data_IF_284180126892
#
_entry.id   IF_284180126892
#
_cell.length_a   1.000
_cell.length_b   1.000
_cell.length_c   1.000
_cell.angle_alpha   90.00
_cell.angle_beta   90.00
_cell.angle_gamma   90.00
#
_symmetry.space_group_name_H-M   'P 1'
#
loop_
_entity.id
_entity.type
_entity.pdbx_description
1 polymer ?
#
# COMPACT_ATOMS: atom_id res chain seq x y z
N UNK A 1 -14.01 4.45 -2.83
CA UNK A 1 -13.35 3.38 -2.79
C UNK A 1 -14.29 2.05 -3.15
N UNK A 2 -14.03 0.71 -4.60
CA UNK A 2 -14.29 -0.13 -4.22
C UNK A 2 -13.60 -0.89 -3.22
N UNK A 3 -14.01 -1.13 -2.15
CA UNK A 3 -13.06 -1.58 -0.97
C UNK A 3 -12.67 -3.19 -1.19
N UNK A 4 -13.81 -3.82 -1.38
CA UNK A 4 -14.13 -5.23 -1.80
C UNK A 4 -13.13 -5.74 -3.20
N UNK A 5 -13.01 -4.58 -4.46
CA UNK A 5 -12.20 -4.97 -5.45
C UNK A 5 -11.06 -4.79 -5.53
N UNK A 6 -10.43 -3.89 -4.23
CA UNK A 6 -8.79 -3.80 -4.04
C UNK A 6 -8.56 -5.07 -3.01
N UNK A 7 -9.88 -5.41 -2.12
CA UNK A 7 -9.54 -7.00 -1.76
C UNK A 7 -9.25 -8.29 -2.69
N UNK A 8 -10.41 -8.33 -3.33
CA UNK A 8 -10.31 -9.76 -4.18
C UNK A 8 -9.09 -9.09 -5.33
N UNK A 9 -8.39 -8.15 -5.88
CA UNK A 9 -7.72 -7.60 -6.76
C UNK A 9 -6.47 -8.61 -5.97
N UNK A 10 -6.00 -7.94 -4.57
CA UNK A 10 -4.67 -8.25 -4.40
C UNK A 10 -4.62 -9.45 -3.89
N UNK A 11 -5.81 -10.41 -3.28
CA UNK A 11 -5.99 -11.68 -3.28
C UNK A 11 -5.55 -12.49 -4.57
N UNK A 12 -6.09 -12.38 -5.62
CA UNK A 12 -5.90 -12.96 -6.58
C UNK A 12 -4.61 -12.61 -7.29
N UNK A 13 -3.55 -11.54 -7.02
CA UNK A 13 -2.02 -11.71 -7.11
C UNK A 13 -0.99 -12.12 -5.80
N UNK A 14 -1.57 -12.23 -4.53
CA UNK A 14 -1.09 -12.56 -3.84
C UNK A 14 -1.09 -14.55 -3.30
N UNK A 15 -2.33 -14.85 -4.08
CA UNK A 15 -2.68 -16.62 -3.78
C UNK A 15 -1.36 -17.25 -4.78
N UNK A 16 -0.88 -17.01 -6.21
CA UNK A 16 0.03 -17.59 -6.40
C UNK A 16 1.40 -17.10 -5.84
N UNK A 17 1.59 -16.14 -5.15
CA UNK A 17 2.99 -16.11 -4.57
C UNK A 17 3.21 -16.72 -3.84
N UNK A 18 1.71 -17.08 -2.82
CA UNK A 18 1.98 -18.04 -1.82
C UNK A 18 2.11 -19.17 -2.12
N UNK A 19 1.50 -19.69 -3.48
CA UNK A 19 1.79 -21.27 -3.57
C UNK A 19 3.21 -21.40 -4.22
N UNK A 20 4.21 -20.22 -4.71
CA UNK A 20 5.17 -20.66 -5.00
C UNK A 20 5.96 -20.40 -3.82
N UNK A 21 6.00 -19.98 -2.73
CA UNK A 21 6.93 -19.42 -2.15
C UNK A 21 7.08 -20.04 -0.60
N UNK A 22 5.73 -20.60 -0.57
CA UNK A 22 5.63 -21.64 0.76
C UNK A 22 6.15 -23.21 0.16
N UNK A 23 6.86 -23.62 1.45
CA UNK A 23 7.57 -24.73 1.40
C UNK A 23 7.06 -25.15 2.95
N UNK A 24 6.88 -26.41 3.21
CA UNK A 24 6.85 -27.39 4.31
C UNK A 24 7.60 -26.98 5.49
N UNK A 25 9.23 -26.77 4.83
CA UNK A 25 10.08 -26.02 5.38
C UNK A 25 10.04 -24.82 6.23
N UNK A 26 9.63 -23.80 5.22
CA UNK A 26 9.39 -22.41 5.51
C UNK A 26 8.30 -21.89 5.10
N UNK A 27 7.59 -21.44 5.87
CA UNK A 27 6.10 -20.93 5.67
C UNK A 27 6.43 -19.21 5.22
N UNK A 28 4.97 -19.01 4.39
CA UNK A 28 5.19 -17.41 3.85
C UNK A 28 5.28 -16.32 5.07
N UNK A 29 5.93 -15.32 4.77
CA UNK A 29 5.93 -13.93 5.19
C UNK A 29 4.85 -13.17 5.28
N UNK A 30 4.28 -13.82 6.33
CA UNK A 30 2.51 -12.83 6.14
C UNK A 30 3.11 -11.12 6.22
N UNK A 31 3.98 -10.48 7.30
CA UNK A 31 4.28 -9.33 6.75
C UNK A 31 4.61 -8.97 5.08
N UNK A 32 4.98 -9.89 4.16
CA UNK A 32 4.79 -9.12 2.55
C UNK A 32 3.79 -9.33 2.23
N UNK A 33 2.68 -10.12 2.48
CA UNK A 33 1.11 -10.06 2.40
C UNK A 33 0.38 -8.59 2.91
N UNK A 34 1.27 -8.53 4.31
CA UNK A 34 0.30 -7.54 4.75
C UNK A 34 0.92 -6.37 4.24
N UNK A 35 1.97 -6.00 3.84
CA UNK A 35 2.44 -4.73 3.66
C UNK A 35 2.30 -4.43 2.12
N UNK A 36 1.38 -5.58 1.23
CA UNK A 36 1.19 -5.65 0.16
C UNK A 36 -0.31 -4.93 0.03
N UNK A 37 -0.88 -5.90 0.47
CA UNK A 37 -2.51 -5.45 0.99
C UNK A 37 -2.71 -4.22 1.36
N UNK A 38 -1.79 -3.71 2.62
CA UNK A 38 -2.17 -2.34 3.07
C UNK A 38 -2.25 -1.17 1.62
N UNK A 39 -1.14 -1.44 0.90
CA UNK A 39 -0.44 -0.40 -0.25
C UNK A 39 -1.79 -0.52 -1.14
N UNK A 40 -2.19 -1.79 -1.33
CA UNK A 40 -2.84 -2.08 -2.30
C UNK A 40 -4.58 -1.53 -1.73
N UNK A 41 -4.33 -1.95 -0.67
CA UNK A 41 -5.96 -0.83 -0.30
C UNK A 41 -6.01 0.29 -0.58
N UNK A 42 -5.28 1.11 0.47
CA UNK A 42 -5.30 2.38 0.53
C UNK A 42 -4.06 3.15 -0.13
N UNK A 43 -3.60 2.84 -0.64
CA UNK A 43 -1.91 3.35 -1.85
C UNK A 43 -1.77 4.10 -0.93
N UNK A 44 -1.85 6.08 -1.92
CA UNK A 44 -1.19 7.00 -1.61
C UNK A 44 -2.25 8.09 -1.51
N UNK A 45 -3.71 7.70 -1.44
CA UNK A 45 -4.81 8.22 -1.25
C UNK A 45 -4.63 8.71 0.16
N UNK A 46 -3.67 7.82 1.09
CA UNK A 46 -3.37 7.73 2.34
C UNK A 46 -2.34 9.54 2.35
N UNK A 47 -2.15 10.12 1.12
CA UNK A 47 -1.28 11.65 1.34
C UNK A 47 -2.37 12.30 0.55
N UNK A 48 -3.31 12.21 -0.82
CA UNK A 48 -4.29 12.78 -1.57
C UNK A 48 -4.82 13.34 0.03
N UNK A 49 -5.39 13.02 1.33
CA UNK A 49 -5.89 13.49 2.31
C UNK A 49 -5.20 14.58 2.77
N UNK A 50 -3.84 15.01 2.31
CA UNK A 50 -3.34 15.98 3.64
C UNK A 50 -2.86 16.82 1.94
N UNK A 51 -2.31 16.75 1.00
CA UNK A 51 -2.10 17.14 -0.23
C UNK A 51 -2.58 17.37 -1.51
N UNK A 52 -2.99 17.75 -2.09
CA UNK A 52 -3.84 17.56 -3.62
C UNK A 52 -2.05 17.91 -4.54
N UNK A 53 -1.07 16.87 -4.26
CA UNK A 53 -0.30 16.63 -4.81
C UNK A 53 -0.86 15.66 -6.41
N UNK A 54 -0.53 15.68 -7.68
CA UNK A 54 -0.76 15.20 -8.81
C UNK A 54 0.01 13.67 -8.45
N UNK A 55 0.02 13.19 -7.38
CA UNK A 55 0.77 11.47 -7.16
C UNK A 55 -0.22 10.83 -7.49
N UNK A 56 -1.19 10.60 -8.02
CA UNK A 56 -2.62 9.88 -8.14
C UNK A 56 -2.20 9.31 -10.33
N UNK A 57 -0.91 8.92 -10.28
CA UNK A 57 -0.23 8.06 -11.46
C UNK A 57 0.57 7.43 -10.86
N UNK A 58 0.93 6.58 -11.85
CA UNK A 58 2.09 5.06 -11.56
C UNK A 58 3.67 6.01 -10.76
N UNK A 59 3.95 6.79 -11.35
CA UNK A 59 5.23 7.56 -11.09
C UNK A 59 5.14 8.34 -9.73
N UNK A 60 3.69 8.88 -9.12
CA UNK A 60 3.81 9.09 -7.91
C UNK A 60 3.08 8.22 -7.21
N UNK A 61 2.98 7.31 -7.04
CA UNK A 61 2.99 6.10 -6.40
C UNK A 61 4.62 5.55 -5.94
N UNK A 62 5.26 4.99 -7.08
CA UNK A 62 6.81 4.74 -6.93
C UNK A 62 8.23 5.87 -5.88
N UNK A 63 7.46 7.37 -5.98
CA UNK A 63 8.10 8.40 -5.51
C UNK A 63 7.33 8.22 -3.94
N UNK A 64 6.22 7.79 -3.96
CA UNK A 64 5.57 7.48 -2.39
C UNK A 64 5.74 6.50 -1.85
N UNK A 65 6.49 5.07 -2.62
CA UNK A 65 6.56 3.89 -2.07
C UNK A 65 8.17 4.38 -1.50
N UNK A 66 8.74 4.86 -1.81
CA UNK A 66 10.41 5.84 -0.78
C UNK A 66 9.84 5.92 0.48
N UNK A 67 9.04 7.02 1.10
CA UNK A 67 9.42 7.00 2.50
C UNK A 67 8.25 5.68 2.87
N UNK A 68 7.12 5.42 2.66
CA UNK A 68 6.33 4.13 3.13
C UNK A 68 7.43 3.21 2.77
N UNK A 69 8.44 2.59 2.37
CA UNK A 69 9.53 1.55 2.45
C UNK A 69 10.11 1.41 3.35
N UNK A 70 10.46 2.47 4.05
CA UNK A 70 11.58 3.23 5.04
C UNK A 70 10.07 2.84 6.05
N UNK A 71 9.18 3.16 6.79
CA UNK A 71 8.02 2.24 7.23
C UNK A 71 7.78 1.02 7.60
N UNK A 72 7.60 0.41 6.43
CA UNK A 72 7.17 -0.79 6.27
C UNK A 72 8.33 -1.69 6.69
N UNK A 73 9.57 -1.18 6.09
CA UNK A 73 10.73 -2.08 6.33
C UNK A 73 11.07 -2.12 8.17
N UNK A 74 10.60 -1.01 8.68
CA UNK A 74 10.77 -0.75 10.14
C UNK A 74 9.23 -1.57 10.64
N UNK A 75 8.17 -1.63 10.20
CA UNK A 75 7.23 -2.40 10.98
C UNK A 75 7.19 -3.91 10.85
N UNK A 76 8.37 -3.90 9.66
CA UNK A 76 8.06 -5.94 9.44
C UNK A 76 9.07 -6.16 10.92
N UNK A 77 10.14 -5.23 11.74
CA UNK A 77 10.29 -6.15 12.94
C UNK A 77 9.25 -6.30 14.14
N UNK A 78 7.97 -5.89 13.48
CA UNK A 78 6.87 -5.94 14.57
C UNK A 78 5.68 -7.42 14.20
N UNK A 79 6.13 -8.61 14.92
CA UNK A 79 5.00 -9.08 14.75
C UNK A 79 3.72 -9.29 16.07
N UNK A 80 2.40 -9.62 15.25
CA UNK A 80 1.17 -9.76 15.86
C UNK A 80 0.86 -10.77 16.73
N UNK A 81 1.19 -11.13 17.88
CA UNK A 81 1.03 -12.40 18.72
C UNK A 81 0.11 -12.44 19.68
N UNK A 82 -1.16 -13.65 19.57
CA UNK A 82 -2.03 -13.57 20.95
C UNK A 82 -1.59 -13.09 21.90
N UNK A 83 -2.35 -12.52 22.47
CA UNK A 83 -1.98 -11.66 23.86
C UNK A 83 -3.07 -12.81 24.64
N UNK A 84 -2.14 -12.38 26.44
CA UNK A 84 -2.88 -13.54 27.36
C UNK A 84 -3.62 -12.61 28.09
N UNK A 85 -3.90 -10.96 27.90
CA UNK A 85 -4.16 -9.87 28.50
C UNK A 85 -5.28 -10.04 27.92
N UNK A 86 -6.57 -8.91 28.25
CA UNK A 86 -7.94 -8.22 28.00
C UNK A 86 -7.77 -8.20 26.56
N UNK A 87 -6.79 -8.05 25.85
CA UNK A 87 -6.46 -7.56 24.47
C UNK A 87 -6.16 -9.09 23.35
N UNK A 88 -7.12 -9.53 22.49
CA UNK A 88 -7.00 -10.61 21.87
C UNK A 88 -5.51 -10.60 20.99
N UNK A 89 -4.86 -9.67 20.84
CA UNK A 89 -3.41 -9.36 19.78
C UNK A 89 -2.81 -7.98 20.15
N UNK A 90 -1.62 -8.43 20.44
CA UNK A 90 -0.72 -7.35 21.04
C UNK A 90 0.68 -7.69 19.83
N UNK A 91 1.26 -6.44 19.93
CA UNK A 91 2.41 -6.18 18.85
C UNK A 91 3.98 -6.59 19.93
N UNK A 92 4.54 -7.22 19.32
CA UNK A 92 5.39 -7.57 19.64
C UNK A 92 6.62 -7.52 19.02
N UNK A 93 7.83 -6.78 19.37
CA UNK A 93 9.43 -5.97 19.11
C UNK A 93 10.07 -7.36 18.48
N UNK A 94 10.23 -8.23 17.49
CA UNK A 94 10.74 -9.32 17.31
C UNK A 94 12.70 -8.65 17.30
N UNK A 95 12.68 -7.16 17.36
CA UNK A 95 14.73 -7.00 16.69
C UNK A 95 14.93 -6.88 15.64
N UNK A 96 14.09 -7.64 14.84
CA UNK A 96 14.71 -7.95 13.49
C UNK A 96 13.95 -7.94 12.38
N UNK A 97 14.13 -6.78 11.73
CA UNK A 97 13.30 -6.26 10.30
C UNK A 97 13.62 -7.16 9.61
N UNK A 98 12.64 -8.10 9.27
CA UNK A 98 12.71 -9.12 8.19
C UNK A 98 12.53 -9.04 6.70
N UNK A 99 11.60 -8.03 6.77
CA UNK A 99 11.94 -6.93 5.24
C UNK A 99 12.94 -5.72 4.95
N UNK A 100 13.80 -5.94 4.26
CA UNK A 100 14.79 -4.78 4.23
C UNK A 100 13.96 -3.70 3.60
N UNK A 101 14.68 -2.74 3.41
CA UNK A 101 14.60 -1.34 2.42
C UNK A 101 13.65 -1.89 1.62
N UNK A 102 14.69 -2.26 0.66
CA UNK A 102 14.54 -2.88 -0.88
C UNK A 102 13.44 -3.06 -1.63
N UNK A 103 12.81 -4.49 -0.40
CA UNK A 103 11.83 -5.11 -0.16
C UNK A 103 10.74 -5.09 -0.04
N UNK A 104 10.94 -3.50 0.92
CA UNK A 104 9.93 -3.12 1.03
C UNK A 104 9.55 -2.17 -0.10
N UNK A 105 10.19 -1.22 -0.27
CA UNK A 105 10.03 -0.56 -1.45
C UNK A 105 9.22 -1.28 -2.95
N UNK A 106 9.75 -2.98 -3.05
CA UNK A 106 9.19 -3.60 -4.32
C UNK A 106 7.74 -3.82 -4.21
N UNK A 107 7.26 -4.31 -2.76
CA UNK A 107 6.21 -4.55 -2.34
C UNK A 107 5.38 -3.52 -2.37
N UNK A 108 5.48 -2.42 -1.89
CA UNK A 108 4.96 -1.15 -1.62
C UNK A 108 4.47 -0.72 -3.07
N UNK A 109 5.45 -0.67 -4.13
CA UNK A 109 5.19 0.02 -5.18
C UNK A 109 4.12 -1.12 -5.99
N UNK A 110 4.69 -2.69 -5.58
CA UNK A 110 3.56 -3.55 -6.10
C UNK A 110 1.82 -3.00 -5.77
N UNK A 111 1.74 -3.14 -4.65
CA UNK A 111 0.98 -2.63 -3.94
C UNK A 111 0.05 -1.21 -4.69
N UNK A 112 1.00 -0.54 -4.71
CA UNK A 112 0.22 1.32 -5.14
C UNK A 112 0.16 0.75 -6.54
N UNK A 113 0.63 -0.02 -7.47
CA UNK A 113 0.43 -0.09 -8.84
C UNK A 113 -1.00 -0.90 -8.68
N UNK A 114 -1.10 -1.52 -8.29
CA UNK A 114 -2.54 -2.39 -7.91
C UNK A 114 -3.19 -1.87 -7.59
N UNK A 115 -3.35 -0.87 -6.35
CA UNK A 115 -4.35 0.20 -5.98
C UNK A 115 -5.06 0.94 -7.20
N UNK A 116 -3.38 1.48 -7.74
CA UNK A 116 -4.19 2.52 -8.73
C UNK A 116 -4.89 1.64 -9.68
N UNK A 117 -4.18 0.92 -10.35
CA UNK A 117 -5.21 -0.22 -11.61
C UNK A 117 -6.73 0.19 -11.16
N UNK A 118 -7.22 -0.54 -9.86
CA UNK A 118 -8.83 -0.86 -9.34
C UNK A 118 -9.15 0.80 -9.29
N UNK A 119 -8.75 1.76 -8.97
CA UNK A 119 -9.37 3.03 -8.76
C UNK A 119 -9.62 3.72 -10.24
N UNK A 120 -8.70 3.81 -11.26
CA UNK A 120 -8.20 4.07 -12.56
C UNK A 120 -9.83 3.24 -12.95
N UNK A 121 -10.12 1.89 -12.78
CA UNK A 121 -11.06 1.49 -13.81
C UNK A 121 -12.17 1.56 -12.85
N UNK A 122 -12.54 1.40 -11.75
CA UNK A 122 -13.52 1.25 -11.13
C UNK A 122 -14.13 2.21 -9.92
N UNK A 123 -13.09 3.40 -9.56
CA UNK A 123 -13.54 4.39 -9.47
C UNK A 123 -13.67 6.22 -9.84
N UNK A 124 -13.69 6.30 -10.76
CA UNK A 124 -14.74 7.46 -11.74
C UNK A 124 -13.35 7.82 -12.92
N UNK A 125 -12.21 7.38 -13.32
CA UNK A 125 -10.97 7.64 -14.16
C UNK A 125 -12.05 7.14 -15.30
N UNK A 126 -12.76 7.45 -16.43
CA UNK A 126 -13.42 7.65 -17.55
C UNK A 126 -12.19 7.79 -18.72
N UNK A 127 -10.54 8.02 -18.09
CA UNK A 127 -9.55 7.75 -18.89
C UNK A 127 -7.92 7.74 -17.72
N UNK A 128 -7.11 6.42 -18.58
CA UNK A 128 -6.26 5.65 -17.76
C UNK A 128 -4.70 7.35 -17.95
N UNK A 129 -4.43 7.73 -17.12
CA UNK A 129 -3.61 8.92 -16.71
C UNK A 129 -1.95 8.37 -17.05
N UNK A 130 -1.41 7.80 -18.17
CA UNK A 130 -0.03 7.53 -18.19
C UNK A 130 0.77 8.62 -17.93
N UNK A 131 0.92 10.10 -18.01
CA UNK A 131 1.32 11.16 -17.88
C UNK A 131 0.73 12.16 -18.29
N UNK A 132 1.10 13.75 -17.61
CA UNK A 132 0.30 14.81 -17.77
C UNK A 132 -0.37 15.36 -19.39
N UNK A 133 -1.43 14.81 -19.52
CA UNK A 133 -1.91 15.15 -21.11
C UNK A 133 -2.04 13.79 -21.92
N UNK A 134 -1.24 13.00 -21.10
CA UNK A 134 -1.28 11.32 -22.21
C UNK A 134 -2.67 10.78 -21.15
N UNK A 135 -3.63 9.90 -21.99
CA UNK A 135 -4.66 9.64 -21.03
C UNK A 135 -5.13 8.46 -22.33
N UNK A 136 -5.72 7.06 -21.65
CA UNK A 136 -6.37 6.32 -22.56
C UNK A 136 -7.90 6.21 -21.93
N UNK A 137 -9.38 6.23 -22.62
CA UNK A 137 -10.23 6.93 -22.28
C UNK A 137 -10.58 5.15 -21.68
N UNK A 138 -11.62 4.89 -21.09
CA UNK A 138 -12.72 4.34 -20.66
C UNK A 138 -13.50 3.71 -21.48
N UNK A 139 -13.86 4.50 -22.61
CA UNK A 139 -14.40 4.12 -23.69
C UNK A 139 -13.83 3.07 -24.69
N UNK A 140 -12.45 3.89 -24.99
CA UNK A 140 -11.47 2.66 -25.83
C UNK A 140 -11.28 1.76 -25.15
N UNK A 141 -11.66 1.48 -23.59
CA UNK A 141 -11.30 0.49 -23.15
C UNK A 141 -12.44 -0.63 -23.08
N UNK A 142 -13.64 -0.41 -22.80
CA UNK A 142 -14.61 -1.02 -23.16
C UNK A 142 -15.11 -1.55 -24.27
N UNK A 143 -14.70 -0.78 -25.39
CA UNK A 143 -14.56 -1.57 -26.77
C UNK A 143 -13.76 -2.64 -26.53
N UNK A 144 -12.74 -2.84 -26.01
CA UNK A 144 -12.11 -4.15 -25.69
C UNK A 144 -12.55 -5.65 -25.81
N UNK A 145 -14.15 -5.61 -25.35
CA UNK A 145 -15.12 -6.33 -24.69
C UNK A 145 -15.98 -6.52 -25.93
N UNK A 146 -15.84 -7.08 -27.02
CA UNK A 146 -16.90 -7.10 -28.28
C UNK A 146 -17.11 -8.57 -28.35
N UNK A 147 -18.35 -9.19 -27.91
CA UNK A 147 -18.71 -10.39 -28.54
C UNK A 147 -19.16 -10.90 -29.86
N UNK A 148 -17.33 -10.35 -30.21
CA UNK A 148 -17.36 -11.31 -31.91
C UNK A 148 -15.73 -11.34 -31.87
N UNK A 149 -15.19 -12.64 -32.38
CA UNK A 149 -15.04 -13.73 -33.47
C UNK A 149 -14.30 -15.04 -33.56
N UNK A 150 -15.17 -15.95 -33.71
CA UNK A 150 -14.53 -17.23 -33.52
C UNK A 150 -14.05 -17.71 -34.88
N UNK A 151 -13.65 -17.61 -35.92
CA UNK A 151 -13.32 -18.17 -36.82
C UNK A 151 -12.26 -18.97 -36.84
N UNK A 152 -12.06 -20.10 -36.60
CA UNK A 152 -10.55 -20.83 -36.81
C UNK A 152 -10.14 -20.71 -38.16
N UNK A 153 -8.53 -19.80 -37.26
CA UNK A 153 -7.74 -19.57 -38.45
C UNK A 153 -6.82 -20.22 -38.51
N UNK A 154 -5.61 -20.86 -39.34
CA UNK A 154 -4.29 -21.02 -38.53
C UNK A 154 -3.25 -20.49 -38.34
N UNK A 155 -3.85 -18.97 -37.86
CA UNK A 155 -3.05 -17.99 -37.31
C UNK A 155 -3.50 -18.45 -35.80
N UNK A 156 -4.66 -18.54 -35.44
CA UNK A 156 -4.94 -18.96 -34.43
C UNK A 156 -4.96 -20.13 -33.59
N UNK A 157 -4.06 -20.96 -34.41
CA UNK A 157 -3.78 -22.58 -34.04
C UNK A 157 -2.18 -21.89 -33.96
N UNK A 158 -1.54 -21.17 -34.18
CA UNK A 158 -0.43 -20.93 -34.06
C UNK A 158 0.05 -19.50 -32.82
N UNK A 159 -1.02 -18.88 -32.85
CA UNK A 159 -1.40 -17.90 -31.55
C UNK A 159 -1.55 -18.83 -30.33
N UNK A 160 -2.18 -20.20 -30.41
CA UNK A 160 -2.40 -20.51 -29.15
C UNK A 160 -1.46 -21.67 -29.13
N UNK A 161 -0.38 -22.30 -30.25
CA UNK A 161 0.59 -22.97 -29.32
C UNK A 161 1.43 -22.07 -29.34
N UNK A 162 2.03 -20.42 -29.42
CA UNK A 162 2.72 -19.62 -28.57
C UNK A 162 2.26 -19.51 -27.30
N UNK A 163 0.72 -19.22 -26.94
CA UNK A 163 0.29 -18.85 -25.13
C UNK A 163 1.08 -20.47 -24.99
N UNK A 164 0.12 -21.70 -25.44
CA UNK A 164 0.57 -22.67 -24.49
C UNK A 164 1.99 -22.69 -24.61
N UNK A 165 3.13 -22.61 -24.98
CA UNK A 165 4.13 -22.64 -25.25
C UNK A 165 5.12 -21.37 -24.26
N UNK A 166 4.32 -20.23 -24.03
CA UNK A 166 4.82 -19.82 -23.38
C UNK A 166 3.83 -19.45 -21.71
N UNK A 167 3.04 -20.01 -21.78
CA UNK A 167 2.28 -20.82 -20.20
C UNK A 167 3.86 -21.97 -19.36
N UNK A 168 3.80 -22.84 -20.41
CA UNK A 168 4.80 -23.90 -20.78
C UNK A 168 6.39 -23.37 -19.58
N UNK A 169 6.59 -22.19 -20.99
CA UNK A 169 8.29 -21.87 -20.74
C UNK A 169 7.98 -21.07 -19.33
N UNK A 170 6.73 -20.24 -18.78
CA UNK A 170 6.66 -19.71 -17.66
C UNK A 170 6.38 -20.69 -16.81
N UNK A 171 5.73 -21.40 -16.83
CA UNK A 171 5.91 -22.67 -15.47
C UNK A 171 7.55 -23.68 -15.37
N UNK A 172 7.70 -23.51 -16.10
CA UNK A 172 9.48 -24.10 -16.40
C UNK A 172 10.30 -23.36 -15.75
N UNK A 173 10.05 -21.97 -16.13
CA UNK A 173 11.60 -21.10 -15.41
C UNK A 173 10.94 -20.65 -14.01
N UNK A 174 9.06 -20.32 -13.41
CA UNK A 174 9.03 -20.20 -11.98
C UNK A 174 9.68 -21.61 -10.98
N UNK A 175 10.30 -22.73 -11.85
CA UNK A 175 10.61 -24.05 -11.12
C UNK A 175 11.87 -23.63 -10.80
N UNK A 176 12.76 -23.08 -11.90
CA UNK A 176 14.20 -23.05 -11.80
C UNK A 176 14.56 -21.94 -10.80
N UNK A 177 13.61 -20.92 -10.18
CA UNK A 177 14.61 -19.60 -9.25
C UNK A 177 14.27 -18.47 -9.77
N UNK A 178 14.70 -17.40 -8.80
CA UNK A 178 14.28 -16.47 -9.02
C UNK A 178 15.04 -15.26 -10.32
N UNK A 179 16.46 -16.17 -10.63
CA UNK A 179 17.20 -15.55 -11.41
C UNK A 179 16.93 -15.60 -13.21
N UNK A 180 16.71 -17.12 -13.36
CA UNK A 180 15.63 -17.28 -14.16
C UNK A 180 14.54 -16.97 -15.16
N UNK A 181 13.03 -16.58 -13.44
CA UNK A 181 12.23 -16.03 -13.97
C UNK A 181 11.91 -14.87 -13.61
N UNK A 182 13.45 -13.62 -13.04
CA UNK A 182 13.66 -12.53 -13.90
C UNK A 182 13.80 -12.30 -15.14
N UNK A 183 14.95 -13.26 -15.34
CA UNK A 183 15.41 -13.42 -17.19
C UNK A 183 13.93 -12.97 -18.14
N UNK A 184 13.29 -14.56 -17.74
CA UNK A 184 12.27 -14.55 -18.97
C UNK A 184 11.02 -13.29 -18.49
N UNK A 185 10.82 -12.63 -17.42
CA UNK A 185 9.93 -11.83 -17.61
C UNK A 185 10.65 -10.25 -18.20
N UNK A 186 12.52 -10.41 -17.65
CA UNK A 186 12.68 -8.96 -18.50
C UNK A 186 12.53 -9.76 -20.02
N UNK A 187 12.36 -10.34 -20.88
CA UNK A 187 12.75 -10.82 -22.31
C UNK A 187 11.32 -10.66 -22.91
N UNK A 188 10.30 -10.81 -21.86
CA UNK A 188 9.01 -10.90 -22.22
C UNK A 188 8.21 -9.49 -22.10
N UNK A 189 8.94 -8.76 -21.16
CA UNK A 189 8.94 -6.78 -20.83
C UNK A 189 9.59 -6.47 -22.01
N UNK A 190 10.62 -7.37 -22.78
CA UNK A 190 11.50 -6.65 -23.62
C UNK A 190 10.93 -6.52 -24.88
N UNK A 191 10.11 -7.88 -25.39
CA UNK A 191 9.26 -8.28 -26.25
C UNK A 191 8.16 -7.47 -26.66
N UNK A 192 7.39 -7.73 -25.49
CA UNK A 192 6.17 -6.63 -24.89
C UNK A 192 6.38 -5.16 -25.59
N UNK A 193 7.35 -4.41 -24.91
CA UNK A 193 7.75 -2.80 -25.29
C UNK A 193 7.96 -2.84 -26.44
N UNK A 194 8.96 -4.65 -27.00
CA UNK A 194 8.79 -3.61 -28.72
C UNK A 194 7.73 -3.88 -29.63
N UNK A 195 6.79 -4.74 -29.07
CA UNK A 195 5.38 -5.13 -29.87
C UNK A 195 4.87 -3.71 -29.85
N UNK A 196 4.62 -3.23 -28.92
CA UNK A 196 4.37 -2.08 -28.06
C UNK A 196 4.85 -0.78 -29.49
N UNK A 197 5.98 -0.82 -29.28
CA UNK A 197 6.85 0.19 -30.71
C UNK A 197 6.22 0.10 -31.66
N UNK A 198 6.40 -1.43 -32.11
CA UNK A 198 6.18 -1.80 -33.43
C UNK A 198 4.78 -1.67 -34.00
N UNK A 199 3.91 -2.02 -33.08
CA UNK A 199 2.64 -2.72 -33.73
C UNK A 199 1.54 -1.66 -33.49
N UNK A 200 1.49 -0.61 -32.48
CA UNK A 200 0.87 0.52 -31.69
C UNK A 200 0.02 1.13 -32.27
N UNK A 201 -0.57 1.16 -33.70
CA UNK A 201 -1.75 1.63 -33.86
C UNK A 201 -2.35 0.78 -34.76
N UNK A 202 -2.21 -0.60 -34.89
CA UNK A 202 -3.30 -1.49 -35.75
C UNK A 202 -4.01 -2.04 -34.58
N UNK A 203 -5.12 -1.73 -35.01
CA UNK A 203 -6.65 -2.56 -34.69
C UNK A 203 -6.73 -3.93 -35.23
N UNK A 204 -6.57 -5.00 -34.28
CA UNK A 204 -6.48 -6.59 -35.13
C UNK A 204 -8.09 -7.02 -34.41
N UNK A 205 -8.94 -7.50 -35.15
CA UNK A 205 -10.37 -7.89 -34.98
C UNK A 205 -11.30 -7.16 -33.99
N UNK A 206 -11.26 -5.23 -34.14
CA UNK A 206 -11.44 -4.67 -33.53
C UNK A 206 -10.81 -4.68 -31.70
N UNK A 207 -10.21 -5.15 -31.42
CA UNK A 207 -9.90 -5.59 -30.15
C UNK A 207 -8.45 -4.54 -30.46
N UNK A 208 -7.92 -3.97 -29.82
CA UNK A 208 -6.77 -3.53 -29.23
C UNK A 208 -5.83 -3.67 -28.69
N UNK A 209 -5.18 -5.19 -29.24
CA UNK A 209 -4.09 -6.01 -28.10
C UNK A 209 -3.22 -5.11 -27.83
N UNK A 210 -2.69 -4.21 -27.66
CA UNK A 210 -2.09 -3.33 -27.41
C UNK A 210 -2.54 -2.63 -26.14
N UNK A 211 -3.67 -2.20 -25.82
CA UNK A 211 -4.12 -2.21 -24.53
C UNK A 211 -4.59 -3.15 -23.75
N UNK A 212 -4.58 -4.48 -24.16
CA UNK A 212 -5.01 -5.77 -22.96
C UNK A 212 -3.54 -6.02 -22.78
N UNK A 213 -2.25 -5.80 -23.75
CA UNK A 213 -1.01 -6.32 -23.53
C UNK A 213 -0.22 -4.83 -22.16
N UNK A 214 -0.52 -3.72 -22.40
CA UNK A 214 -0.07 -2.45 -21.46
C UNK A 214 -1.05 -2.73 -20.08
N UNK A 215 -2.62 -3.15 -20.07
CA UNK A 215 -3.31 -3.62 -18.65
C UNK A 215 -2.37 -4.59 -18.20
N UNK A 216 -2.19 -6.53 -19.02
CA UNK A 216 -1.34 -7.52 -18.41
C UNK A 216 -0.07 -7.01 -18.17
N UNK A 217 0.56 -6.11 -18.82
CA UNK A 217 1.98 -5.85 -18.46
C UNK A 217 2.13 -5.08 -17.20
N UNK A 218 1.28 -3.90 -17.07
CA UNK A 218 1.79 -2.49 -16.16
C UNK A 218 1.12 -3.39 -15.08
N UNK A 219 -0.03 -3.44 -15.00
CA UNK A 219 -0.89 -3.83 -13.49
C UNK A 219 -0.71 -5.49 -13.40
N UNK A 220 -0.56 -6.08 -14.22
CA UNK A 220 -0.64 -7.45 -13.57
C UNK A 220 0.78 -8.01 -13.54
N UNK A 221 1.84 -8.00 -14.91
CA UNK A 221 3.20 -8.72 -14.63
C UNK A 221 4.20 -7.79 -13.47
N UNK A 222 3.75 -6.43 -13.89
CA UNK A 222 5.00 -5.46 -12.98
C UNK A 222 4.90 -5.80 -11.65
N UNK A 223 3.63 -5.50 -10.83
CA UNK A 223 3.06 -5.83 -9.38
C UNK A 223 3.54 -7.72 -9.19
N UNK A 224 3.42 -8.43 -9.99
CA UNK A 224 3.88 -9.82 -9.65
C UNK A 224 4.82 -10.32 -9.46
N UNK A 225 5.64 -9.38 -10.51
CA UNK A 225 7.70 -9.54 -10.20
C UNK A 225 7.87 -9.10 -9.07
N UNK A 226 7.54 -7.79 -8.56
CA UNK A 226 7.76 -6.70 -7.60
C UNK A 226 7.46 -7.86 -6.52
N UNK A 227 6.52 -8.19 -6.04
CA UNK A 227 5.79 -9.28 -5.27
C UNK A 227 6.74 -10.54 -5.19
N UNK A 228 6.79 -11.20 -5.90
CA UNK A 228 7.51 -12.64 -6.62
C UNK A 228 8.82 -12.22 -6.20
N UNK A 229 9.63 -11.06 -6.51
CA UNK A 229 11.21 -11.03 -6.18
C UNK A 229 11.39 -10.59 -4.54
N UNK A 230 10.37 -9.95 -3.84
CA UNK A 230 10.90 -9.52 -2.58
C UNK A 230 10.50 -10.82 -1.77
N UNK A 231 9.44 -11.47 -2.06
CA UNK A 231 8.69 -12.31 -1.17
C UNK A 231 9.70 -14.09 -1.35
N UNK A 232 10.65 -14.33 -2.50
CA UNK A 232 11.31 -14.54 -2.24
C UNK A 232 12.73 -14.62 -2.08
N UNK A 233 13.13 -13.11 -1.99
CA UNK A 233 14.71 -12.72 -1.59
C UNK A 233 14.54 -13.05 0.00
N UNK A 234 12.91 -12.21 0.65
CA UNK A 234 12.92 -12.28 2.22
C UNK A 234 12.75 -14.00 2.49
N UNK A 235 12.67 -15.08 1.68
CA UNK A 235 12.70 -16.06 2.13
C UNK A 235 13.59 -16.67 2.22
N UNK A 236 14.92 -16.59 1.10
CA UNK A 236 16.19 -16.65 0.56
C UNK A 236 17.56 -16.32 1.38
N UNK A 237 17.24 -15.08 1.59
CA UNK A 237 17.94 -14.06 1.85
C UNK A 237 17.52 -13.96 3.72
N UNK A 238 17.26 -14.40 4.75
CA UNK A 238 16.48 -14.11 5.79
C UNK A 238 17.84 -13.17 6.44
N UNK A 239 16.64 -11.99 6.81
CA UNK A 239 18.00 -11.78 8.00
C UNK A 239 17.70 -12.00 9.44
N UNK A 240 18.74 -12.10 10.09
CA UNK A 240 18.80 -12.90 11.49
C UNK A 240 19.23 -11.90 12.53
N UNK A 241 20.05 -10.51 11.95
CA UNK A 241 20.72 -10.09 13.12
C UNK A 241 19.93 -8.91 13.12
N UNK A 242 19.83 -8.69 14.83
CA UNK A 242 18.82 -7.97 15.06
C UNK A 242 19.65 -6.08 14.94
N UNK A 243 18.17 -5.52 14.78
CA UNK A 243 18.73 -3.93 14.25
C UNK A 243 19.47 -3.36 15.44
N UNK A 244 20.77 -2.85 15.03
CA UNK A 244 21.30 -1.78 15.70
C UNK A 244 20.80 -0.22 15.88
N UNK A 245 20.46 0.26 17.25
CA UNK A 245 19.34 0.99 17.34
C UNK A 245 21.13 2.53 17.03
N UNK A 246 20.55 3.06 15.96
CA UNK A 246 21.73 4.61 15.42
C UNK A 246 21.27 5.56 16.18
N UNK A 247 20.26 5.74 17.03
CA UNK A 247 19.83 6.62 17.93
C UNK A 247 19.47 6.14 19.13
N UNK A 248 20.25 6.79 20.25
CA UNK A 248 19.84 6.59 21.33
C UNK A 248 18.48 6.53 21.88
N UNK A 249 17.69 5.49 22.63
CA UNK A 249 16.28 5.49 23.26
C UNK A 249 15.65 6.32 23.98
N UNK A 250 16.31 6.67 24.46
CA UNK A 250 15.69 8.03 25.61
C UNK A 250 15.94 9.19 24.60
N UNK A 251 16.36 9.51 23.66
CA UNK A 251 16.85 10.72 23.16
C UNK A 251 15.86 10.52 22.00
N UNK A 252 15.60 9.38 21.54
CA UNK A 252 14.41 9.37 20.15
C UNK A 252 13.18 9.35 21.10
N UNK A 253 12.81 8.95 21.91
CA UNK A 253 11.70 8.91 22.85
C UNK A 253 11.06 10.14 23.34
N UNK A 254 12.09 11.32 23.08
CA UNK A 254 11.78 12.67 23.42
C UNK A 254 11.97 13.52 22.24
N UNK A 255 12.54 12.93 20.75
CA UNK A 255 11.69 13.43 18.96
C UNK A 255 10.60 13.11 19.18
N UNK A 256 10.21 11.31 19.17
CA UNK A 256 8.83 11.40 19.60
C UNK A 256 7.82 11.88 20.00
N UNK A 257 7.87 11.78 21.58
CA UNK A 257 7.07 12.87 22.14
C UNK A 257 6.62 14.11 21.21
N UNK A 258 8.09 15.28 20.97
CA UNK A 258 8.02 16.42 20.38
C UNK A 258 7.00 16.19 18.90
N UNK A 259 7.30 15.27 18.04
CA UNK A 259 6.15 14.65 16.87
C UNK A 259 5.17 14.32 17.31
N UNK A 260 5.03 13.70 18.26
CA UNK A 260 3.34 13.56 18.75
C UNK A 260 2.43 15.11 19.01
N UNK A 261 3.20 15.44 19.89
CA UNK A 261 2.36 17.39 20.22
C UNK A 261 2.38 18.02 19.08
N UNK A 262 3.32 17.84 18.23
CA UNK A 262 2.85 18.45 16.75
C UNK A 262 2.16 18.12 15.90
N UNK A 263 1.97 16.62 16.13
CA UNK A 263 0.77 15.93 15.31
C UNK A 263 -0.60 16.57 15.98
N UNK A 264 -0.44 16.11 17.58
CA UNK A 264 -1.94 17.04 18.06
C UNK A 264 -2.38 18.51 17.89
N UNK A 265 -1.41 19.29 17.65
CA UNK A 265 -1.44 20.74 17.26
C UNK A 265 -1.90 21.20 16.23
N UNK A 266 -1.49 20.32 14.86
CA UNK A 266 -2.29 19.97 13.60
C UNK A 266 -3.13 19.72 13.25
N UNK A 267 -3.66 18.45 14.64
CA UNK A 267 -4.92 18.16 14.42
C UNK A 267 -6.19 19.25 14.84
N UNK A 268 -5.56 19.78 16.08
CA UNK A 268 -6.32 20.84 16.69
C UNK A 268 -6.85 22.06 15.81
N UNK A 269 -5.64 22.46 15.02
CA UNK A 269 -5.71 23.13 13.99
C UNK A 269 -6.59 23.01 12.64
N UNK A 270 -6.61 22.17 11.98
CA UNK A 270 -7.32 21.28 11.24
C UNK A 270 -8.87 21.27 11.49
N UNK A 271 -8.87 20.40 13.13
CA UNK A 271 -10.34 20.47 13.66
C UNK A 271 -10.59 21.89 13.86
N UNK A 272 -10.37 23.17 14.48
CA UNK A 272 -10.69 24.14 14.55
C UNK A 272 -11.18 25.01 13.37
N UNK A 273 -10.30 24.90 12.13
CA UNK A 273 -10.58 24.97 10.68
C UNK A 273 -11.74 24.40 10.32
N UNK A 274 -11.91 23.11 10.90
CA UNK A 274 -13.42 22.68 9.94
C UNK A 274 -15.01 22.82 10.78
N UNK A 275 -14.62 23.12 11.86
CA UNK A 275 -16.00 23.73 13.19
C UNK A 275 -16.32 25.48 12.32
N UNK A 276 -14.63 25.77 12.49
CA UNK A 276 -15.20 27.58 11.95
C UNK A 276 -15.35 28.00 10.56
N UNK A 277 -15.36 27.03 9.70
CA UNK A 277 -15.05 27.35 7.75
C UNK A 277 -16.29 26.18 7.43
N UNK A 278 -16.53 25.13 8.43
CA UNK A 278 -17.72 24.48 7.95
C UNK A 278 -18.95 24.40 6.98
N UNK A 279 -19.31 25.68 6.81
CA UNK A 279 -20.28 26.26 5.82
C UNK A 279 -19.18 26.05 4.27
N UNK A 280 -18.04 26.67 4.06
CA UNK A 280 -17.41 26.46 2.76
C UNK A 280 -16.79 25.19 2.39
N UNK A 281 -16.01 24.25 3.51
CA UNK A 281 -16.17 23.56 3.26
C UNK A 281 -16.32 22.47 2.59
N UNK A 282 -18.16 22.86 3.40
CA UNK A 282 -19.24 21.97 2.66
C UNK A 282 -19.36 21.76 1.03
N UNK A 283 -19.23 23.68 0.52
CA UNK A 283 -20.01 24.01 -0.33
C UNK A 283 -18.54 23.47 -1.37
N UNK A 284 -17.63 23.52 -1.08
CA UNK A 284 -16.25 22.92 -1.88
C UNK A 284 -16.87 21.14 -2.00
N UNK A 285 -17.18 20.60 -0.76
CA UNK A 285 -16.96 19.26 -1.26
C UNK A 285 -18.41 19.26 -1.83
N UNK A 286 -19.80 19.50 -1.48
CA UNK A 286 -20.77 19.43 -2.68
C UNK A 286 -20.63 20.00 -4.05
N UNK A 287 -20.16 21.27 -4.45
CA UNK A 287 -19.23 21.12 -5.63
C UNK A 287 -18.32 20.18 -6.55
N UNK A 288 -17.67 19.46 -5.72
CA UNK A 288 -17.23 17.85 -6.05
C UNK A 288 -18.10 16.96 -6.59
N UNK A 289 -18.66 16.72 -5.53
CA UNK A 289 -19.70 15.36 -5.19
C UNK A 289 -21.09 15.41 -5.26
N UNK A 290 -21.35 16.43 -5.05
CA UNK A 290 -23.03 16.79 -5.25
C UNK A 290 -23.60 16.65 -3.67
N UNK A 291 -24.91 17.06 -3.58
CA UNK A 291 -25.78 16.53 -2.63
C UNK A 291 -26.18 18.33 -1.63
N UNK A 292 -26.66 17.68 -0.46
CA UNK A 292 -27.03 18.89 0.52
C UNK A 292 -25.81 19.64 1.50
N UNK A 293 -25.89 20.63 1.12
CA UNK A 293 -25.01 21.95 1.40
C UNK A 293 -25.31 21.94 3.23
N UNK A 294 -26.47 21.79 3.77
CA UNK A 294 -26.80 22.04 5.05
C UNK A 294 -26.44 20.51 5.45
N UNK A 295 -26.80 19.24 4.87
CA UNK A 295 -26.43 17.83 6.07
C UNK A 295 -24.93 17.79 5.61
N UNK A 296 -24.24 18.44 4.99
CA UNK A 296 -22.85 18.58 4.70
C UNK A 296 -21.92 19.19 5.75
N UNK A 297 -22.42 20.23 6.23
CA UNK A 297 -22.00 21.27 6.69
C UNK A 297 -22.29 20.66 8.26
N UNK A 298 -23.48 20.34 8.89
CA UNK A 298 -23.02 19.05 9.94
C UNK A 298 -22.48 18.52 10.22
N UNK A 299 -22.48 17.73 8.71
CA UNK A 299 -20.96 16.27 8.86
C UNK A 299 -19.82 16.86 9.04
N UNK A 300 -19.27 18.00 8.45
CA UNK A 300 -18.39 18.57 8.99
C UNK A 300 -17.80 19.23 9.89
N UNK A 301 -18.41 19.68 10.30
CA UNK A 301 -18.84 20.23 12.22
C UNK A 301 -18.30 19.34 13.01
N UNK A 302 -19.00 17.77 13.20
CA UNK A 302 -18.98 16.90 13.91
C UNK A 302 -18.16 16.09 13.33
N UNK A 303 -17.53 15.98 12.22
CA UNK A 303 -15.98 14.94 12.22
C UNK A 303 -14.88 16.20 12.83
N UNK A 304 -15.28 17.53 12.94
CA UNK A 304 -14.21 18.77 13.17
C UNK A 304 -14.34 18.40 14.96
N UNK A 305 -15.74 18.57 15.42
CA UNK A 305 -15.50 18.19 17.30
C UNK A 305 -15.00 16.57 17.37
N UNK A 306 -15.30 15.68 17.33
CA UNK A 306 -14.57 14.35 16.98
C UNK A 306 -12.95 14.48 16.98
N UNK A 307 -12.46 14.96 16.12
CA UNK A 307 -10.83 15.54 15.58
C UNK A 307 -10.38 16.57 16.96
N UNK A 308 -10.92 17.65 17.10
CA UNK A 308 -10.71 18.75 18.25
C UNK A 308 -10.92 17.54 19.72
N UNK A 309 -11.47 16.82 20.23
CA UNK A 309 -11.41 15.82 21.02
C UNK A 309 -10.03 15.14 20.99
N UNK A 310 -10.18 14.36 19.69
CA UNK A 310 -8.49 13.56 19.77
C UNK A 310 -7.40 14.55 19.75
N UNK A 311 -7.23 15.65 19.45
CA UNK A 311 -6.31 16.38 19.29
C UNK A 311 -5.68 16.74 20.95
N UNK A 312 -7.19 16.95 21.80
CA UNK A 312 -7.07 17.44 23.31
C UNK A 312 -6.33 16.44 23.61
N UNK A 313 -6.98 15.23 23.71
CA UNK A 313 -6.64 13.94 24.70
C UNK A 313 -5.32 13.53 24.09
N UNK A 314 -4.85 13.37 22.59
CA UNK A 314 -3.31 13.22 22.15
C UNK A 314 -2.62 14.54 22.56
N UNK A 315 -3.06 15.26 22.87
CA UNK A 315 -1.92 16.75 23.31
C UNK A 315 -1.21 16.06 24.58
N UNK A 316 -2.60 16.03 25.64
CA UNK A 316 -2.35 15.53 27.12
C UNK A 316 -1.16 14.36 27.50
N UNK A 317 -1.87 13.21 26.55
CA UNK A 317 -0.75 11.96 26.55
C UNK A 317 0.45 12.11 25.99
N UNK A 318 0.44 13.09 24.90
CA UNK A 318 2.21 13.01 24.43
C UNK A 318 2.98 13.73 25.48
N UNK A 319 2.48 15.20 26.36
CA UNK A 319 3.24 15.77 27.31
C UNK A 319 3.09 14.34 28.69
N UNK A 320 2.51 13.69 28.62
CA UNK A 320 2.13 12.37 29.87
C UNK A 320 3.58 11.58 29.31
N UNK A 321 4.12 11.46 28.01
CA UNK A 321 5.22 10.41 27.38
C UNK A 321 6.44 11.06 28.40
N UNK A 322 6.27 12.61 28.31
CA UNK A 322 7.87 12.89 29.07
C UNK A 322 8.18 12.50 30.65
N UNK A 323 6.81 12.22 31.32
CA UNK A 323 7.05 11.33 32.22
C UNK A 323 6.57 10.28 32.93
N UNK A 324 7.02 9.63 31.44
CA UNK A 324 6.67 7.85 31.05
C UNK A 324 5.41 7.34 31.95
N UNK A 325 4.42 7.95 31.90
CA UNK A 325 3.17 7.44 32.19
C UNK A 325 2.92 6.37 31.26
N UNK A 326 2.57 5.27 32.03
CA UNK A 326 2.12 4.10 30.66
C UNK A 326 0.37 4.23 30.41
N UNK A 327 0.13 5.15 31.26
CA UNK A 327 -1.66 5.29 31.12
C UNK A 327 -1.62 5.94 29.35
N UNK A 328 -0.59 7.31 29.55
CA UNK A 328 -0.19 8.18 28.34
C UNK A 328 0.24 7.20 27.30
N UNK A 329 0.97 6.32 27.34
CA UNK A 329 1.64 5.84 26.24
C UNK A 329 0.70 4.76 25.68
N UNK A 330 -0.66 4.20 26.14
CA UNK A 330 -1.81 3.56 25.45
C UNK A 330 -2.58 4.40 24.75
N UNK A 331 -2.55 5.49 25.60
CA UNK A 331 -3.80 6.64 24.73
C UNK A 331 -3.09 7.25 23.73
N UNK A 332 -2.04 7.56 23.73
CA UNK A 332 -1.17 7.67 22.63
C UNK A 332 -1.22 6.74 21.09
N UNK A 333 -0.64 5.69 21.91
CA UNK A 333 -0.37 4.22 20.68
C UNK A 333 -2.16 3.64 20.37
N UNK A 334 -3.35 3.92 21.22
CA UNK A 334 -4.54 4.12 20.38
C UNK A 334 -5.31 4.58 19.43
N UNK A 335 -4.98 6.55 20.06
CA UNK A 335 -5.39 7.55 18.81
C UNK A 335 -4.32 7.33 17.41
N UNK A 336 -2.94 7.47 17.65
CA UNK A 336 -2.06 6.64 16.84
C UNK A 336 -2.45 5.67 15.63
N UNK A 337 -3.42 4.91 16.15
CA UNK A 337 -3.07 3.57 15.51
C UNK A 337 -4.51 4.08 14.67
N UNK A 338 -5.85 4.60 15.67
CA UNK A 338 -6.92 4.78 14.44
C UNK A 338 -6.72 5.87 13.42
N UNK A 339 -5.25 6.31 13.59
CA UNK A 339 -4.78 7.18 12.39
C UNK A 339 -3.52 6.73 11.17
N UNK A 340 -4.11 4.62 11.54
CA UNK A 340 -3.13 3.44 10.80
C UNK A 340 -3.26 4.03 9.21
N UNK A 341 -4.26 4.99 9.11
CA UNK A 341 -4.14 5.47 7.32
C UNK A 341 -3.11 6.20 6.91
N UNK A 342 -2.37 7.25 7.77
CA UNK A 342 -1.45 8.48 7.77
C UNK A 342 0.05 7.32 7.72
N UNK A 343 -0.25 6.29 7.91
CA UNK A 343 1.25 5.97 8.19
C UNK A 343 2.50 6.25 9.38
N UNK A 344 2.43 7.38 9.13
CA UNK A 344 3.65 8.32 9.97
C UNK A 344 2.90 7.80 11.52
N UNK A 345 1.84 8.40 11.93
CA UNK A 345 0.74 8.37 12.89
C UNK A 345 1.32 6.91 13.83
N UNK A 346 1.17 6.09 12.80
CA UNK A 346 1.51 4.43 13.54
C UNK A 346 3.06 4.19 13.46
N UNK A 347 3.76 4.71 13.36
CA UNK A 347 5.49 4.71 13.66
C UNK A 347 5.35 5.07 14.85
N UNK A 348 4.69 5.99 15.22
CA UNK A 348 4.66 6.24 16.94
C UNK A 348 4.16 5.24 17.62
N UNK A 349 3.41 4.30 17.09
CA UNK A 349 2.97 3.57 17.67
C UNK A 349 3.71 2.19 17.95
N UNK A 350 4.50 1.87 16.92
CA UNK A 350 5.09 0.65 16.61
C UNK A 350 6.56 1.12 17.52
N UNK A 351 7.43 2.21 17.72
CA UNK A 351 8.15 2.98 18.59
C UNK A 351 7.43 2.50 19.73
N UNK A 352 6.70 3.25 20.06
CA UNK A 352 6.25 2.75 21.59
C UNK A 352 6.26 1.55 22.32
N UNK A 353 6.11 0.68 21.45
CA UNK A 353 6.01 -0.77 21.21
C UNK A 353 7.22 -1.53 21.85
N UNK A 354 8.39 -1.26 20.77
CA UNK A 354 9.61 -1.14 21.26
C UNK A 354 9.86 -1.79 22.46
N UNK A 355 10.69 -2.85 22.56
CA UNK A 355 11.24 -3.37 24.02
C UNK A 355 12.09 -2.63 25.09
N UNK A 356 12.69 -2.10 24.08
CA UNK A 356 13.78 -0.81 25.17
C UNK A 356 13.13 0.77 25.60
N UNK A 357 11.98 0.32 24.76
CA UNK A 357 11.20 1.68 25.02
C UNK A 357 10.27 1.67 26.16
N UNK A 358 9.59 0.47 26.02
CA UNK A 358 8.71 -0.50 26.94
C UNK A 358 9.18 0.02 27.98
N UNK A 359 10.35 -1.01 28.25
CA UNK A 359 11.46 -0.81 30.06
C UNK A 359 11.76 0.50 30.56
N UNK A 360 11.00 1.65 29.77
CA UNK A 360 11.60 2.75 30.44
C UNK A 360 10.16 3.38 31.09
N UNK A 361 8.94 2.83 30.72
CA UNK A 361 7.67 2.85 31.29
C UNK A 361 7.47 2.25 32.56
N UNK A 362 8.52 1.22 32.95
CA UNK A 362 8.47 0.84 34.01
C UNK A 362 8.38 -0.79 34.17
N UNK A 363 8.14 -1.60 34.89
CA UNK A 363 8.24 -3.22 35.44
C UNK A 363 6.74 -3.54 34.90
N UNK A 364 5.09 -2.79 34.86
CA UNK A 364 3.84 -2.78 34.78
C UNK A 364 3.84 -3.07 33.20
N UNK A 365 5.02 -3.04 32.50
CA UNK A 365 4.77 -2.89 30.84
C UNK A 365 5.35 -4.19 30.25
N UNK A 366 5.53 -5.06 30.80
CA UNK A 366 5.85 -6.58 29.93
C UNK A 366 4.71 -7.34 29.91
N UNK A 367 3.40 -6.71 30.29
CA UNK A 367 1.76 -7.44 29.64
C UNK A 367 1.89 -7.26 28.80
#
# INVERSE_FOLDING_TARGET
>A
MPTFGHICYGLALLIPILYYTKTDEKPFNYKVAFIFLTNNIYGPDLVGLFFVIPTHNILGFLIMALPLAVFFSYFSRFSLKKSEGKFPLKFVDDGISEVNYKNAFCITAAGGISHFFIDQFYHWEKKMQIWPGIAITHDEMLAWGGPAYHYITPLIILGDIAIVSYIVLSLYTFMKGHKETFKLLLISTLVTLSLMVFISTSIFWAEREIGAIVHCFVYVLIPLFLLMYAARDVKDNPITTPDIPKINRKTLLKIVVIISILFALFMAFYAYFAITYAGYLAELIIEMFGGNVAEMTITVTIIGYIYMTFAIILLIASIGLFFKSNICRYIVMTICTYFLIFVFPFAITLFLCERDVKAMFGKESEV
#
